data_IF_999662128184
#
_entry.id   IF_999662128184
#
_cell.length_a   1.000
_cell.length_b   1.000
_cell.length_c   1.000
_cell.angle_alpha   90.00
_cell.angle_beta   90.00
_cell.angle_gamma   90.00
#
_symmetry.space_group_name_H-M   'P 1'
#
loop_
_entity.id
_entity.type
_entity.pdbx_description
1 polymer ?
#
# COMPACT_ATOMS: atom_id res chain seq x y z
N UNK A 1 6.43 -26.57 26.43
CA UNK A 1 6.22 -25.72 27.51
C UNK A 1 4.47 -26.23 28.16
N UNK A 2 4.70 -25.98 29.13
CA UNK A 2 3.35 -26.57 30.51
C UNK A 2 2.62 -25.15 30.96
N UNK A 3 1.86 -24.89 29.79
CA UNK A 3 0.84 -23.97 30.06
C UNK A 3 0.43 -23.52 31.50
N UNK A 4 0.54 -22.97 32.39
CA UNK A 4 -0.02 -22.60 33.50
C UNK A 4 -0.99 -21.77 33.96
N UNK A 5 -2.40 -22.27 34.83
CA UNK A 5 -3.20 -21.32 35.24
C UNK A 5 -3.65 -19.68 34.83
N UNK A 6 -1.73 -19.25 35.01
CA UNK A 6 -1.74 -17.93 34.84
C UNK A 6 -1.60 -17.31 33.41
N UNK A 7 -0.91 -18.31 32.59
CA UNK A 7 -0.88 -18.03 31.34
C UNK A 7 -2.49 -18.02 30.60
N UNK A 8 -3.17 -19.09 31.01
CA UNK A 8 -4.52 -19.21 30.47
C UNK A 8 -5.27 -17.35 30.96
N UNK A 9 -5.12 -16.37 32.08
CA UNK A 9 -5.59 -15.33 32.27
C UNK A 9 -4.99 -14.59 31.21
N UNK A 10 -3.50 -14.65 31.10
CA UNK A 10 -2.31 -13.83 30.27
C UNK A 10 -3.52 -13.57 28.87
N UNK A 11 -3.35 -15.11 27.97
CA UNK A 11 -4.07 -15.36 26.68
C UNK A 11 -5.09 -15.08 26.42
N UNK A 12 -6.22 -15.11 27.60
CA UNK A 12 -7.46 -14.67 27.79
C UNK A 12 -7.57 -12.70 27.85
N UNK A 13 -6.84 -12.29 28.17
CA UNK A 13 -6.33 -10.57 28.49
C UNK A 13 -6.10 -10.22 26.52
N UNK A 14 -4.93 -11.42 26.37
CA UNK A 14 -4.69 -10.98 24.46
C UNK A 14 -5.72 -11.10 23.85
N UNK A 15 -6.84 -12.02 23.96
CA UNK A 15 -7.84 -12.89 23.34
C UNK A 15 -8.92 -11.25 23.24
N UNK A 16 -9.30 -10.58 24.20
CA UNK A 16 -10.12 -9.56 24.54
C UNK A 16 -9.57 -8.32 24.14
N UNK A 17 -8.29 -7.91 24.18
CA UNK A 17 -7.33 -6.94 23.68
C UNK A 17 -7.75 -6.79 22.34
N UNK A 18 -7.59 -8.10 21.50
CA UNK A 18 -7.20 -8.48 20.04
C UNK A 18 -8.66 -8.30 18.86
N UNK A 19 -9.74 -9.36 20.29
CA UNK A 19 -10.91 -8.88 19.75
C UNK A 19 -11.68 -7.45 19.80
N UNK A 20 -11.80 -6.27 20.25
CA UNK A 20 -11.94 -5.04 20.77
C UNK A 20 -11.10 -4.34 19.84
N UNK A 21 -10.03 -4.19 19.10
CA UNK A 21 -9.06 -3.85 18.26
C UNK A 21 -9.58 -4.50 17.09
N UNK A 22 -9.93 -5.74 16.63
CA UNK A 22 -10.92 -6.03 15.25
C UNK A 22 -12.15 -5.67 15.33
N UNK A 23 -12.63 -5.29 16.36
CA UNK A 23 -14.27 -4.78 16.14
C UNK A 23 -14.47 -3.67 15.56
N UNK A 24 -13.30 -2.35 15.97
CA UNK A 24 -12.92 -1.20 15.66
C UNK A 24 -12.41 -0.89 14.84
N UNK A 25 -11.66 -1.91 14.23
CA UNK A 25 -11.22 -1.63 12.54
C UNK A 25 -11.91 -1.55 11.45
N UNK A 26 -12.97 -0.47 11.27
CA UNK A 26 -13.60 -0.09 10.69
C UNK A 26 -13.63 -0.59 9.08
N UNK A 27 -14.10 -0.67 8.01
CA UNK A 27 -14.12 -1.08 6.15
C UNK A 27 -12.99 0.25 6.29
N UNK A 28 -12.36 0.32 5.05
CA UNK A 28 -11.79 1.48 4.57
C UNK A 28 -12.11 2.90 4.06
N UNK A 29 -11.84 3.93 5.36
CA UNK A 29 -12.45 4.83 5.23
C UNK A 29 -12.32 5.92 4.01
N UNK A 30 -11.11 5.94 3.43
CA UNK A 30 -10.60 6.38 2.10
C UNK A 30 -10.94 6.34 0.92
N UNK A 31 -10.94 7.12 0.18
CA UNK A 31 -10.50 6.40 -1.39
C UNK A 31 -9.29 5.91 -1.58
N UNK A 32 -9.13 4.89 -2.45
CA UNK A 32 -8.06 4.35 -3.32
C UNK A 32 -7.57 5.43 -4.30
N UNK A 33 -6.28 5.53 -4.72
CA UNK A 33 -5.55 6.15 -5.92
C UNK A 33 -5.93 5.73 -7.56
N UNK A 34 -6.67 6.51 -7.83
CA UNK A 34 -7.02 5.83 -9.54
C UNK A 34 -6.00 5.43 -10.55
N UNK A 35 -6.36 4.51 -11.20
CA UNK A 35 -5.65 3.87 -12.19
C UNK A 35 -5.92 4.14 -13.22
N UNK A 36 -5.54 5.82 -13.52
CA UNK A 36 -5.52 6.35 -15.23
C UNK A 36 -4.14 6.57 -15.29
N UNK A 37 -4.06 7.46 -16.52
CA UNK A 37 -2.90 7.41 -17.32
C UNK A 37 -2.32 8.52 -16.34
N UNK A 38 -2.84 9.41 -15.69
CA UNK A 38 -2.05 10.62 -14.94
C UNK A 38 -1.57 10.06 -13.25
N UNK A 39 -2.05 9.22 -12.43
CA UNK A 39 -1.88 8.36 -11.89
C UNK A 39 -0.57 7.31 -11.80
N UNK A 40 -0.28 6.79 -12.75
CA UNK A 40 0.85 5.87 -13.93
C UNK A 40 1.93 5.39 -13.24
N UNK A 41 2.18 6.86 -13.02
CA UNK A 41 3.75 7.10 -12.62
C UNK A 41 3.97 6.84 -11.30
N UNK A 42 2.86 6.77 -10.14
CA UNK A 42 2.66 6.61 -8.56
C UNK A 42 2.52 5.08 -8.82
N UNK A 43 2.20 4.19 -9.62
CA UNK A 43 2.08 3.26 -9.65
C UNK A 43 3.34 1.97 -10.21
N UNK A 44 3.91 2.72 -11.73
CA UNK A 44 5.15 2.54 -11.80
C UNK A 44 6.32 2.88 -10.77
N UNK A 45 6.08 3.59 -10.27
CA UNK A 45 7.65 4.24 -9.30
C UNK A 45 7.20 2.77 -7.69
N UNK A 46 5.82 3.14 -7.12
CA UNK A 46 5.91 1.82 -6.33
C UNK A 46 6.21 0.32 -6.67
N UNK A 47 5.47 0.40 -7.44
CA UNK A 47 6.05 -1.34 -8.24
C UNK A 47 7.22 -1.57 -8.92
N UNK A 48 8.17 -0.55 -9.46
CA UNK A 48 9.11 -0.63 -10.15
C UNK A 48 10.47 -2.02 -9.65
N UNK A 49 10.02 -2.25 -8.38
CA UNK A 49 11.31 -3.43 -7.40
C UNK A 49 10.46 -4.85 -7.82
N UNK A 50 8.67 -4.29 -7.72
CA UNK A 50 8.31 -5.91 -7.65
C UNK A 50 8.95 -7.50 -8.42
N UNK A 51 8.86 -8.30 -7.57
CA UNK A 51 9.51 -9.51 -7.76
C UNK A 51 8.87 -10.03 -9.30
N UNK A 52 9.10 -10.61 -10.42
CA UNK A 52 8.97 -11.56 -11.42
C UNK A 52 8.12 -12.46 -10.91
N UNK A 53 7.50 -13.39 -12.07
CA UNK A 53 7.08 -14.56 -12.01
C UNK A 53 7.52 -15.60 -11.67
N UNK A 54 9.42 -15.53 -11.84
CA UNK A 54 10.66 -16.17 -11.42
C UNK A 54 11.25 -16.42 -10.07
N UNK A 55 10.70 -15.20 -9.65
CA UNK A 55 11.50 -14.78 -7.96
C UNK A 55 11.05 -15.97 -7.36
N UNK A 56 11.90 -16.37 -6.04
CA UNK A 56 11.40 -17.12 -5.04
C UNK A 56 10.19 -16.57 -3.94
N UNK A 57 9.43 -17.62 -3.73
CA UNK A 57 8.42 -17.81 -3.34
C UNK A 57 8.34 -16.77 -1.93
N UNK A 58 9.34 -16.51 -1.22
CA UNK A 58 9.76 -15.92 0.33
C UNK A 58 9.92 -14.10 -0.29
N UNK A 59 10.48 -14.10 -1.81
CA UNK A 59 10.49 -12.68 -1.89
C UNK A 59 9.01 -12.06 -2.39
N UNK A 60 8.42 -12.81 -3.11
CA UNK A 60 7.15 -12.47 -3.49
C UNK A 60 6.29 -12.53 -2.32
N UNK A 61 6.00 -13.15 -1.27
CA UNK A 61 5.50 -13.41 -0.30
C UNK A 61 5.37 -12.18 0.61
N UNK A 62 6.76 -11.55 1.11
CA UNK A 62 7.26 -10.43 1.48
C UNK A 62 7.57 -9.07 1.37
N UNK A 63 7.53 -9.15 -0.06
CA UNK A 63 7.03 -7.87 -1.29
C UNK A 63 6.56 -6.85 -0.65
N UNK A 64 6.74 -5.37 -0.32
CA UNK A 64 6.55 -4.09 0.02
C UNK A 64 6.36 -3.17 -1.49
N UNK A 65 5.29 -2.40 -1.94
CA UNK A 65 5.58 -1.38 -2.36
C UNK A 65 6.22 -1.00 -1.93
N UNK A 66 6.81 0.17 -2.85
CA UNK A 66 7.70 1.62 -2.37
C UNK A 66 6.71 2.79 -2.51
N UNK A 67 5.91 2.45 -1.56
CA UNK A 67 5.29 3.79 -1.00
C UNK A 67 5.79 5.00 -0.89
N UNK A 68 6.84 4.97 -0.22
CA UNK A 68 7.55 6.52 0.06
C UNK A 68 8.14 6.81 -1.13
N UNK A 69 8.88 6.15 -2.31
CA UNK A 69 9.14 6.69 -3.51
C UNK A 69 8.12 7.15 -4.25
N UNK A 70 6.75 6.81 -4.26
CA UNK A 70 6.01 7.25 -5.01
C UNK A 70 5.27 8.52 -4.17
N UNK A 71 5.03 8.46 -3.17
CA UNK A 71 4.32 9.95 -2.79
C UNK A 71 5.15 11.10 -3.18
N UNK A 72 6.37 11.40 -3.63
CA UNK A 72 6.84 12.42 -4.21
C UNK A 72 5.90 12.63 -5.29
N UNK A 73 5.44 12.36 -5.93
CA UNK A 73 4.33 12.86 -7.42
C UNK A 73 3.37 13.16 -7.33
N UNK A 74 3.21 12.82 -5.81
CA UNK A 74 1.49 13.29 -5.82
C UNK A 74 1.38 14.94 -5.34
N UNK A 75 2.32 15.69 -4.54
CA UNK A 75 2.82 17.61 -4.25
C UNK A 75 2.33 17.81 -5.31
N UNK A 76 3.27 17.82 -6.96
CA UNK A 76 2.70 18.96 -7.88
C UNK A 76 1.76 19.31 -8.53
N UNK A 77 0.62 18.38 -7.98
CA UNK A 77 -0.90 17.96 -8.64
C UNK A 77 -1.69 18.70 -7.61
N UNK A 78 -1.45 17.99 -6.30
CA UNK A 78 -2.21 18.30 -4.93
C UNK A 78 -1.95 19.43 -4.30
N UNK A 79 -0.68 20.24 -4.13
CA UNK A 79 -0.64 21.46 -3.72
C UNK A 79 -0.19 22.32 -4.24
N UNK A 80 0.58 22.55 -5.79
CA UNK A 80 0.86 23.12 -6.54
C UNK A 80 -0.09 23.72 -7.45
N UNK A 81 -0.64 22.78 -8.23
CA UNK A 81 -1.79 22.76 -9.43
C UNK A 81 -2.75 23.09 -8.84
N UNK A 82 -3.24 22.67 -7.40
CA UNK A 82 -4.31 23.27 -6.71
C UNK A 82 -5.53 22.34 -6.73
N UNK A 83 -5.46 21.22 -6.86
CA UNK A 83 -6.42 20.24 -6.80
C UNK A 83 -6.90 20.30 -5.24
N UNK A 84 -7.89 20.64 -4.94
CA UNK A 84 -7.86 20.88 -2.96
C UNK A 84 -7.91 19.31 -2.79
N UNK A 85 -7.60 19.54 -1.69
CA UNK A 85 -8.06 18.91 -0.07
C UNK A 85 -9.31 18.79 0.20
N UNK A 86 -9.73 17.67 0.64
CA UNK A 86 -10.88 18.37 1.70
C UNK A 86 -10.67 19.24 3.28
N UNK A 87 -11.92 20.12 3.35
CA UNK A 87 -11.47 20.34 3.97
C UNK A 87 -11.00 20.23 5.91
N UNK A 88 -11.30 18.73 6.18
CA UNK A 88 -11.13 17.87 7.16
C UNK A 88 -9.71 16.37 6.58
N UNK A 89 -8.92 17.07 5.73
CA UNK A 89 -8.16 16.38 5.10
C UNK A 89 -6.80 16.42 6.23
N UNK A 90 -6.12 15.12 6.48
CA UNK A 90 -5.36 15.16 7.58
C UNK A 90 -4.22 15.91 6.85
N UNK A 91 -3.04 15.80 7.47
CA UNK A 91 -1.48 16.71 6.84
C UNK A 91 -1.07 15.84 5.75
N UNK A 92 -0.67 16.98 5.13
CA UNK A 92 0.09 16.63 3.99
C UNK A 92 1.21 15.83 3.66
N UNK A 93 1.41 14.68 4.53
CA UNK A 93 2.04 13.97 4.32
C UNK A 93 2.02 12.27 4.62
N UNK A 94 2.06 11.61 3.95
CA UNK A 94 2.06 9.70 3.34
C UNK A 94 0.74 9.62 2.87
N UNK A 95 0.62 10.27 1.65
CA UNK A 95 -0.64 9.91 0.83
C UNK A 95 -0.66 8.54 1.23
N UNK A 96 -0.06 7.69 0.83
CA UNK A 96 -0.49 6.24 0.04
C UNK A 96 -0.65 5.06 1.61
N UNK A 97 -0.56 6.34 2.70
CA UNK A 97 -0.84 5.79 3.95
C UNK A 97 -2.72 5.30 3.86
N UNK A 98 -3.38 6.21 3.88
CA UNK A 98 -4.41 6.75 3.74
C UNK A 98 -4.95 6.01 2.22
N UNK A 99 -4.52 6.18 0.95
CA UNK A 99 -4.77 6.37 0.34
C UNK A 99 -4.17 4.99 -0.44
N UNK A 100 -4.65 3.76 -0.73
CA UNK A 100 -4.50 2.68 -0.79
C UNK A 100 -4.41 2.62 -2.50
N UNK A 101 -3.23 2.05 -3.29
CA UNK A 101 -2.77 1.92 -4.53
C UNK A 101 -3.99 0.56 -4.84
N UNK A 102 -5.02 0.54 -5.56
CA UNK A 102 -5.72 -0.76 -5.98
C UNK A 102 -4.79 -1.63 -6.33
N UNK A 103 -4.90 -3.11 -5.51
CA UNK A 103 -3.98 -3.74 -5.83
C UNK A 103 -4.59 -4.84 -7.02
N UNK A 104 -3.62 -4.80 -8.07
CA UNK A 104 -3.97 -5.82 -9.39
C UNK A 104 -4.03 -6.92 -8.77
N UNK A 105 -5.41 -7.41 -8.76
CA UNK A 105 -6.27 -8.16 -8.32
C UNK A 105 -6.12 -9.60 -8.80
N UNK A 106 -5.19 -10.20 -9.04
CA UNK A 106 -4.54 -11.45 -10.61
C UNK A 106 -3.76 -11.77 -10.13
N UNK A 107 -2.58 -11.17 -10.36
CA UNK A 107 -1.35 -11.70 -10.68
C UNK A 107 -0.08 -10.75 -9.77
N UNK A 108 0.86 -11.56 -8.61
CA UNK A 108 1.67 -11.10 -8.16
C UNK A 108 2.89 -11.18 -9.49
N UNK A 109 2.74 -9.99 -10.44
CA UNK A 109 4.20 -10.45 -11.71
C UNK A 109 3.59 -9.82 -13.35
N UNK A 110 2.53 -9.22 -13.10
CA UNK A 110 2.16 -8.49 -14.43
C UNK A 110 1.54 -7.21 -14.67
N UNK A 111 2.92 -5.93 -14.43
CA UNK A 111 2.76 -5.03 -15.37
C UNK A 111 2.52 -5.72 -16.48
N UNK A 112 1.11 -4.26 -16.75
CA UNK A 112 0.91 -4.54 -18.42
C UNK A 112 2.07 -4.88 -18.82
N UNK A 113 1.90 -5.70 -19.81
CA UNK A 113 3.28 -6.42 -20.65
C UNK A 113 3.91 -4.93 -21.57
N UNK A 114 2.89 -4.38 -22.49
CA UNK A 114 3.21 -2.57 -22.55
C UNK A 114 4.29 -1.77 -21.89
N UNK A 115 4.73 -2.09 -20.48
CA UNK A 115 5.40 -1.15 -19.68
C UNK A 115 7.19 -2.22 -20.16
N UNK A 116 6.99 -3.29 -20.41
CA UNK A 116 8.63 -4.08 -20.42
C UNK A 116 9.87 -3.66 -21.45
N UNK A 117 8.42 -2.93 -22.42
CA UNK A 117 9.61 -2.96 -23.83
C UNK A 117 9.65 -1.50 -24.11
N UNK A 118 9.10 -0.99 -23.89
CA UNK A 118 9.57 0.77 -24.28
C UNK A 118 10.29 1.10 -23.31
N UNK A 119 11.75 0.87 -23.51
CA UNK A 119 12.78 1.63 -22.47
C UNK A 119 12.89 3.18 -22.81
N UNK A 120 12.58 3.77 -21.61
CA UNK A 120 12.93 5.12 -21.72
C UNK A 120 14.46 5.13 -21.28
N UNK A 121 15.18 5.47 -21.84
CA UNK A 121 16.69 5.93 -21.53
C UNK A 121 16.38 7.09 -20.61
N UNK A 122 17.27 6.30 -19.51
CA UNK A 122 17.79 7.36 -18.34
C UNK A 122 18.88 8.21 -19.30
N UNK A 123 18.09 9.82 -19.47
CA UNK A 123 19.22 10.51 -19.96
C UNK A 123 19.99 11.78 -19.04
#
# INVERSE_FOLDING_TARGET
MKINKRDWLFIGLIVVVTGIFFAISGKEKTTPVPNDSTHRIVYETAYRNAPGPDASFFKRAFFKPDKQGAEVYCEPCHKEKGIPFPPNHPPKNRCLFCHKLLQISGEAGSLPEKTRTQGVPVK
#
